data_IF_325952857963
#
_entry.id   IF_325952857963
#
_cell.length_a   1.000
_cell.length_b   1.000
_cell.length_c   1.000
_cell.angle_alpha   90.00
_cell.angle_beta   90.00
_cell.angle_gamma   90.00
#
_symmetry.space_group_name_H-M   'P 1'
#
loop_
_entity.id
_entity.type
_entity.pdbx_description
1 polymer ?
2 water ?
#
# COMPACT_ATOMS: atom_id res chain seq x y z
N UNK A 4 9.22 -21.00 -16.19
CA UNK A 4 8.01 -20.21 -16.53
C UNK A 4 8.27 -18.70 -16.45
N UNK A 5 8.60 -18.11 -17.60
CA UNK A 5 8.88 -16.68 -17.71
C UNK A 5 9.83 -16.10 -16.66
N UNK A 6 11.03 -15.74 -17.10
CA UNK A 6 12.02 -15.14 -16.22
C UNK A 6 12.31 -13.74 -16.74
N UNK A 7 12.31 -12.76 -15.85
CA UNK A 7 12.56 -11.38 -16.26
C UNK A 7 13.90 -10.84 -15.83
N UNK A 8 14.24 -9.67 -16.36
CA UNK A 8 15.50 -9.04 -16.05
C UNK A 8 15.33 -8.03 -14.91
N UNK A 9 16.34 -7.95 -14.05
CA UNK A 9 16.34 -7.05 -12.90
C UNK A 9 16.01 -5.61 -13.25
N UNK A 10 16.59 -5.10 -14.33
CA UNK A 10 16.35 -3.71 -14.72
C UNK A 10 14.86 -3.50 -14.99
N UNK A 11 14.20 -4.55 -15.45
CA UNK A 11 12.78 -4.46 -15.71
C UNK A 11 12.05 -4.29 -14.37
N UNK A 12 12.49 -5.03 -13.35
CA UNK A 12 11.88 -4.93 -12.01
C UNK A 12 12.13 -3.52 -11.47
N UNK A 13 13.38 -3.09 -11.58
CA UNK A 13 13.84 -1.78 -11.10
C UNK A 13 13.03 -0.59 -11.61
N UNK A 14 12.28 -0.75 -12.69
CA UNK A 14 11.52 0.39 -13.18
C UNK A 14 10.33 0.69 -12.26
N UNK A 15 9.85 -0.32 -11.55
CA UNK A 15 8.74 -0.10 -10.63
C UNK A 15 9.33 0.51 -9.36
N UNK A 16 8.60 1.44 -8.76
CA UNK A 16 9.10 2.09 -7.57
C UNK A 16 8.29 1.82 -6.33
N UNK A 17 8.93 1.19 -5.36
CA UNK A 17 8.28 0.89 -4.09
C UNK A 17 9.02 1.74 -3.06
N UNK A 18 8.26 2.37 -2.17
CA UNK A 18 8.87 3.19 -1.15
C UNK A 18 8.18 2.94 0.17
N UNK A 19 8.87 3.26 1.25
CA UNK A 19 8.32 3.09 2.57
C UNK A 19 7.39 4.27 2.81
N UNK A 20 6.18 3.98 3.28
CA UNK A 20 5.22 5.05 3.54
C UNK A 20 4.57 4.91 4.89
N UNK A 21 4.31 6.04 5.56
CA UNK A 21 3.67 6.03 6.88
C UNK A 21 2.18 6.30 6.74
N UNK A 22 1.36 5.39 7.25
CA UNK A 22 -0.09 5.56 7.16
C UNK A 22 -0.56 6.59 8.20
N UNK A 23 -0.85 7.80 7.73
CA UNK A 23 -1.30 8.87 8.61
C UNK A 23 -2.74 8.61 9.06
N UNK A 24 -3.57 8.20 8.11
CA UNK A 24 -4.96 7.91 8.41
C UNK A 24 -5.47 6.78 7.51
N UNK A 25 -6.43 6.03 8.04
CA UNK A 25 -7.02 4.91 7.32
C UNK A 25 -8.48 4.77 7.73
N UNK A 26 -9.38 4.78 6.75
CA UNK A 26 -10.80 4.63 7.04
C UNK A 26 -11.52 3.90 5.93
N UNK A 27 -12.48 3.06 6.31
CA UNK A 27 -13.23 2.30 5.33
C UNK A 27 -13.89 3.27 4.36
N UNK A 28 -14.02 2.86 3.10
CA UNK A 28 -14.67 3.69 2.10
C UNK A 28 -16.16 3.38 2.20
N UNK A 29 -16.98 4.42 2.22
CA UNK A 29 -18.44 4.30 2.35
C UNK A 29 -19.07 3.37 1.31
N UNK A 30 -19.99 2.53 1.77
CA UNK A 30 -20.70 1.60 0.89
C UNK A 30 -19.82 0.50 0.31
N UNK A 31 -18.80 0.10 1.06
CA UNK A 31 -17.91 -0.96 0.63
C UNK A 31 -17.64 -1.82 1.84
N UNK A 32 -17.30 -3.08 1.61
CA UNK A 32 -17.03 -4.00 2.71
C UNK A 32 -15.55 -4.30 2.84
N UNK A 33 -14.82 -4.14 1.74
CA UNK A 33 -13.39 -4.44 1.73
C UNK A 33 -12.46 -3.25 1.52
N UNK A 34 -12.98 -2.13 1.02
CA UNK A 34 -12.12 -1.00 0.74
C UNK A 34 -11.75 -0.10 1.89
N UNK A 35 -10.48 0.30 1.92
CA UNK A 35 -9.97 1.21 2.94
C UNK A 35 -9.15 2.30 2.24
N UNK A 36 -9.43 3.55 2.59
CA UNK A 36 -8.70 4.67 2.02
C UNK A 36 -7.58 5.02 2.98
N UNK A 37 -6.37 5.17 2.44
CA UNK A 37 -5.22 5.51 3.27
C UNK A 37 -4.62 6.83 2.83
N UNK A 38 -4.14 7.60 3.79
CA UNK A 38 -3.47 8.85 3.48
C UNK A 38 -2.06 8.50 3.94
N UNK A 39 -1.16 8.38 2.98
CA UNK A 39 0.21 7.96 3.27
C UNK A 39 1.25 9.03 3.06
N UNK A 40 2.10 9.20 4.06
CA UNK A 40 3.18 10.18 4.04
C UNK A 40 4.47 9.51 3.60
N UNK A 41 4.99 9.89 2.43
CA UNK A 41 6.26 9.34 1.91
C UNK A 41 7.43 10.31 2.11
N UNK A 42 7.26 11.26 3.03
CA UNK A 42 8.30 12.23 3.30
C UNK A 42 8.15 13.52 2.52
N UNK A 43 8.49 13.46 1.23
CA UNK A 43 8.42 14.63 0.34
C UNK A 43 7.01 14.85 -0.19
N UNK A 44 6.17 13.83 -0.07
CA UNK A 44 4.82 13.93 -0.57
C UNK A 44 3.88 13.05 0.23
N UNK A 45 2.60 13.30 0.03
CA UNK A 45 1.54 12.56 0.68
C UNK A 45 0.73 11.97 -0.47
N UNK A 46 0.17 10.79 -0.27
CA UNK A 46 -0.62 10.17 -1.32
C UNK A 46 -1.82 9.44 -0.77
N UNK A 47 -2.85 9.33 -1.59
CA UNK A 47 -4.07 8.64 -1.21
C UNK A 47 -4.00 7.28 -1.85
N UNK A 48 -4.08 6.25 -1.02
CA UNK A 48 -4.00 4.89 -1.51
C UNK A 48 -5.12 4.01 -0.99
N UNK A 49 -5.78 3.33 -1.92
CA UNK A 49 -6.87 2.43 -1.58
C UNK A 49 -6.39 0.97 -1.55
N UNK A 50 -6.83 0.23 -0.54
CA UNK A 50 -6.50 -1.19 -0.40
C UNK A 50 -7.82 -1.89 -0.06
N UNK A 51 -8.03 -3.11 -0.56
CA UNK A 51 -9.29 -3.79 -0.29
C UNK A 51 -9.16 -5.00 0.62
N UNK A 52 -8.66 -4.79 1.83
CA UNK A 52 -8.46 -5.89 2.76
C UNK A 52 -9.33 -5.80 4.01
N UNK A 53 -10.21 -4.79 4.06
CA UNK A 53 -11.07 -4.55 5.22
C UNK A 53 -11.88 -5.73 5.76
N UNK A 54 -12.07 -6.76 4.97
CA UNK A 54 -12.82 -7.92 5.43
C UNK A 54 -11.91 -8.80 6.29
N UNK A 55 -10.60 -8.59 6.17
CA UNK A 55 -9.62 -9.36 6.92
C UNK A 55 -8.77 -8.51 7.85
N UNK A 56 -8.48 -7.28 7.44
CA UNK A 56 -7.63 -6.38 8.21
C UNK A 56 -8.32 -5.06 8.52
N UNK A 57 -8.68 -4.81 9.79
CA UNK A 57 -9.34 -3.55 10.11
C UNK A 57 -8.42 -2.34 9.95
N UNK A 58 -9.00 -1.17 9.65
CA UNK A 58 -8.30 0.11 9.46
C UNK A 58 -7.33 0.50 10.57
N UNK A 59 -7.73 0.27 11.82
CA UNK A 59 -6.88 0.62 12.95
C UNK A 59 -5.58 -0.20 13.02
N UNK A 60 -5.50 -1.28 12.26
CA UNK A 60 -4.27 -2.06 12.27
C UNK A 60 -3.23 -1.48 11.29
N UNK A 61 -3.62 -0.47 10.51
CA UNK A 61 -2.70 0.15 9.55
C UNK A 61 -2.25 1.54 10.00
N UNK A 62 -3.17 2.29 10.60
CA UNK A 62 -2.87 3.63 11.08
C UNK A 62 -1.68 3.67 12.01
N UNK A 63 -0.78 4.60 11.74
CA UNK A 63 0.40 4.76 12.57
C UNK A 63 1.58 3.91 12.15
N UNK A 64 1.38 2.96 11.24
CA UNK A 64 2.49 2.10 10.82
C UNK A 64 3.07 2.44 9.44
N UNK A 65 4.26 1.92 9.18
CA UNK A 65 4.94 2.09 7.90
C UNK A 65 4.81 0.79 7.12
N UNK A 66 4.63 0.91 5.80
CA UNK A 66 4.51 -0.25 4.92
C UNK A 66 5.16 0.05 3.56
N UNK A 67 5.25 -0.99 2.74
CA UNK A 67 5.80 -0.88 1.41
C UNK A 67 4.66 -0.52 0.47
N UNK A 68 4.88 0.43 -0.41
CA UNK A 68 3.85 0.84 -1.37
C UNK A 68 4.48 1.01 -2.75
N UNK A 69 3.79 0.54 -3.79
CA UNK A 69 4.26 0.74 -5.17
C UNK A 69 3.67 2.11 -5.50
N UNK A 70 4.52 3.09 -5.84
CA UNK A 70 4.06 4.45 -6.11
C UNK A 70 4.12 5.04 -7.53
N UNK A 71 4.61 4.28 -8.51
CA UNK A 71 4.67 4.82 -9.87
C UNK A 71 3.75 4.05 -10.80
N UNK A 72 2.56 3.70 -10.31
CA UNK A 72 1.57 2.98 -11.10
C UNK A 72 0.56 3.97 -11.68
N UNK A 73 -0.20 3.50 -12.66
CA UNK A 73 -1.23 4.31 -13.31
C UNK A 73 -2.32 4.58 -12.27
N UNK A 74 -2.65 5.87 -12.02
CA UNK A 74 -3.68 6.24 -11.04
C UNK A 74 -4.98 5.48 -11.31
N UNK A 75 -5.75 5.22 -10.27
CA UNK A 75 -7.00 4.50 -10.43
C UNK A 75 -8.04 4.88 -9.38
N UNK A 76 -9.28 5.01 -9.82
CA UNK A 76 -10.38 5.38 -8.94
C UNK A 76 -11.22 4.18 -8.53
N UNK A 77 -11.37 3.98 -7.22
CA UNK A 77 -12.16 2.87 -6.71
C UNK A 77 -13.32 3.47 -5.96
N UNK A 78 -14.54 3.18 -6.41
CA UNK A 78 -15.72 3.73 -5.76
C UNK A 78 -15.56 5.24 -5.67
N UNK A 79 -15.13 5.84 -6.78
CA UNK A 79 -14.95 7.28 -6.84
C UNK A 79 -13.74 7.82 -6.10
N UNK A 80 -12.87 6.93 -5.62
CA UNK A 80 -11.69 7.38 -4.89
C UNK A 80 -10.42 7.18 -5.72
N UNK A 81 -9.67 8.26 -5.87
CA UNK A 81 -8.43 8.24 -6.64
C UNK A 81 -7.31 7.61 -5.83
N UNK A 82 -6.84 6.44 -6.28
CA UNK A 82 -5.76 5.74 -5.61
C UNK A 82 -4.45 6.06 -6.35
N UNK A 83 -3.48 6.63 -5.64
CA UNK A 83 -2.20 7.00 -6.25
C UNK A 83 -1.06 6.04 -5.87
N UNK A 84 -1.38 4.77 -5.68
CA UNK A 84 -0.36 3.80 -5.33
C UNK A 84 -0.98 2.50 -4.89
N UNK A 85 -0.19 1.62 -4.28
CA UNK A 85 -0.73 0.35 -3.86
C UNK A 85 0.05 -0.28 -2.71
N UNK A 86 -0.68 -0.65 -1.66
CA UNK A 86 -0.11 -1.29 -0.48
C UNK A 86 0.35 -2.72 -0.77
N UNK A 87 1.61 -3.01 -0.49
CA UNK A 87 2.15 -4.36 -0.69
C UNK A 87 1.96 -5.21 0.58
N UNK A 88 1.48 -6.43 0.41
CA UNK A 88 1.26 -7.35 1.51
C UNK A 88 1.51 -8.79 1.09
N UNK A 89 1.45 -9.70 2.06
CA UNK A 89 1.64 -11.13 1.79
C UNK A 89 0.26 -11.75 1.70
N UNK A 90 0.11 -12.78 0.88
CA UNK A 90 -1.17 -13.45 0.73
C UNK A 90 -0.94 -14.90 0.36
N UNK A 91 -1.48 -15.82 1.16
CA UNK A 91 -1.34 -17.23 0.87
C UNK A 91 -2.41 -17.67 -0.13
N UNK A 92 -2.15 -18.80 -0.76
CA UNK A 92 -3.01 -19.38 -1.78
C UNK A 92 -4.46 -19.52 -1.34
N UNK A 93 -4.68 -19.65 -0.03
CA UNK A 93 -6.03 -19.79 0.49
C UNK A 93 -6.74 -18.43 0.61
N UNK A 94 -6.10 -17.37 0.13
CA UNK A 94 -6.70 -16.05 0.19
C UNK A 94 -6.45 -15.25 1.47
N UNK A 95 -5.78 -15.85 2.45
CA UNK A 95 -5.52 -15.11 3.68
C UNK A 95 -4.45 -14.03 3.45
N UNK A 96 -4.76 -12.81 3.86
CA UNK A 96 -3.85 -11.68 3.72
C UNK A 96 -3.13 -11.35 5.03
N UNK A 97 -1.87 -10.93 4.94
CA UNK A 97 -1.07 -10.56 6.12
C UNK A 97 -0.32 -9.24 5.88
N UNK A 98 -0.34 -8.35 6.85
CA UNK A 98 0.40 -7.10 6.68
C UNK A 98 1.89 -7.39 6.78
N UNK A 99 2.68 -6.57 6.11
CA UNK A 99 4.13 -6.66 6.17
C UNK A 99 4.58 -5.27 6.59
N UNK A 100 4.62 -5.02 7.91
CA UNK A 100 5.06 -3.68 8.30
C UNK A 100 6.58 -3.52 8.10
N UNK A 101 7.00 -2.28 7.86
CA UNK A 101 8.42 -1.95 7.70
C UNK A 101 8.91 -1.57 9.12
N UNK A 102 10.15 -1.93 9.50
CA UNK A 102 10.61 -1.56 10.86
C UNK A 102 10.44 -0.04 11.10
N UNK A 103 10.18 0.34 12.34
CA UNK A 103 9.96 1.76 12.65
C UNK A 103 11.16 2.65 12.31
N UNK A 104 12.36 2.08 12.37
CA UNK A 104 13.60 2.79 12.07
C UNK A 104 13.73 3.30 10.63
N UNK A 105 13.16 2.58 9.67
CA UNK A 105 13.29 2.99 8.27
C UNK A 105 12.61 4.32 7.94
N UNK A 106 13.39 5.31 7.49
CA UNK A 106 12.79 6.61 7.15
C UNK A 106 11.76 6.52 6.02
N UNK A 107 10.66 7.27 6.14
CA UNK A 107 9.64 7.29 5.11
C UNK A 107 10.31 7.76 3.82
N UNK A 108 9.89 7.23 2.68
CA UNK A 108 10.51 7.64 1.43
C UNK A 108 11.64 6.71 1.00
N UNK A 109 12.16 5.89 1.91
CA UNK A 109 13.24 4.96 1.55
C UNK A 109 12.78 4.09 0.39
N UNK A 110 13.69 3.76 -0.53
CA UNK A 110 13.27 2.91 -1.63
C UNK A 110 13.31 1.44 -1.23
N UNK A 111 12.33 0.68 -1.70
CA UNK A 111 12.27 -0.75 -1.39
C UNK A 111 12.53 -1.50 -2.69
N UNK A 112 13.63 -2.24 -2.74
CA UNK A 112 14.00 -2.97 -3.96
C UNK A 112 15.14 -3.96 -3.72
#
# INVERSE_FOLDING_TARGET
MNYMELYDVDEFWKFQMKVGLVKKAEKIKRTKKLIKLIVDFGNEERTIVTGIADQIPPEELEGKKFIFVVNLKPKKFSGVESQGMLILAETEDGKVYLIPVPEEVPVGARVW
#
